data_IF_208718885307
#
_entry.id   IF_208718885307
#
_cell.length_a   1.000
_cell.length_b   1.000
_cell.length_c   1.000
_cell.angle_alpha   90.00
_cell.angle_beta   90.00
_cell.angle_gamma   90.00
#
_symmetry.space_group_name_H-M   'P 1'
#
loop_
_entity.id
_entity.type
_entity.pdbx_description
1 polymer ?
#
# COMPACT_ATOMS: atom_id res chain seq x y z
N UNK A 1 -9.74 -4.91 -7.26
CA UNK A 1 -10.04 -2.83 -6.80
C UNK A 1 -10.50 -2.56 -8.35
N UNK A 2 -9.47 -2.66 -9.33
CA UNK A 2 -9.40 -0.92 -10.34
C UNK A 2 -11.18 -2.04 -11.09
N UNK A 3 -11.14 -2.79 -11.60
CA UNK A 3 -12.20 -2.90 -12.30
C UNK A 3 -13.63 -2.51 -11.61
N UNK A 4 -13.89 -2.50 -10.32
CA UNK A 4 -14.51 -1.63 -9.23
C UNK A 4 -14.96 -0.67 -9.13
N UNK A 5 -13.71 0.37 -8.93
CA UNK A 5 -13.10 1.58 -8.90
C UNK A 5 -13.36 2.20 -10.04
N UNK A 6 -12.59 1.95 -11.15
CA UNK A 6 -11.80 2.08 -11.76
C UNK A 6 -10.65 3.29 -11.65
N UNK A 7 -10.08 2.88 -10.53
CA UNK A 7 -8.97 3.69 -10.01
C UNK A 7 -7.51 2.97 -10.62
N UNK A 8 -6.36 3.15 -10.64
CA UNK A 8 -5.12 3.00 -10.70
C UNK A 8 -4.24 2.66 -9.49
N UNK A 9 -5.30 2.87 -8.44
CA UNK A 9 -4.42 2.43 -6.45
C UNK A 9 -5.36 1.11 -6.37
N UNK A 10 -4.48 0.60 -5.41
CA UNK A 10 -4.71 -0.80 -5.43
C UNK A 10 -5.12 -0.99 -3.68
N UNK A 11 -5.01 0.06 -3.23
CA UNK A 11 -5.24 0.21 -1.34
C UNK A 11 -6.23 0.62 -1.29
N UNK A 12 -6.84 -0.39 0.08
CA UNK A 12 -8.31 -0.11 0.70
C UNK A 12 -8.66 1.33 0.66
N UNK A 13 -7.76 2.61 0.98
CA UNK A 13 -8.29 3.29 1.51
C UNK A 13 -8.44 3.69 2.73
N UNK A 14 -8.12 5.44 3.47
CA UNK A 14 -8.53 5.57 4.36
C UNK A 14 -10.04 6.76 4.32
N UNK A 15 -11.11 5.87 4.78
CA UNK A 15 -12.45 6.17 5.21
C UNK A 15 -12.59 7.28 6.23
N UNK A 16 -11.92 8.90 6.09
CA UNK A 16 -11.94 9.63 7.07
C UNK A 16 -12.34 11.34 6.31
N UNK A 17 -13.01 11.89 6.90
CA UNK A 17 -13.35 13.29 6.49
C UNK A 17 -14.67 12.90 5.39
N UNK A 18 -14.47 13.55 4.39
CA UNK A 18 -15.24 13.55 3.07
C UNK A 18 -15.27 12.79 2.16
N UNK A 19 -14.31 11.61 2.49
CA UNK A 19 -14.14 10.13 1.77
C UNK A 19 -15.80 9.66 1.27
N UNK A 20 -16.36 10.07 0.50
CA UNK A 20 -17.67 9.26 -0.35
C UNK A 20 -17.64 8.19 -1.36
N UNK A 21 -16.27 7.73 -1.61
CA UNK A 21 -16.11 6.84 -2.51
C UNK A 21 -14.79 6.12 -1.99
N UNK A 22 -14.34 5.05 -2.80
CA UNK A 22 -12.80 4.23 -2.51
C UNK A 22 -12.17 5.44 -3.32
N UNK A 23 -12.02 5.93 -4.35
CA UNK A 23 -10.64 6.96 -5.10
C UNK A 23 -10.29 8.09 -4.00
N UNK A 24 -11.26 8.84 -2.65
CA UNK A 24 -11.14 9.41 -2.05
C UNK A 24 -10.60 9.14 -1.40
N UNK A 25 -10.88 8.08 -0.34
CA UNK A 25 -10.49 7.43 0.75
C UNK A 25 -8.77 6.72 0.08
N UNK A 26 -9.14 6.16 -1.10
CA UNK A 26 -7.58 5.43 -1.57
C UNK A 26 -6.22 6.94 -1.44
N UNK A 27 -6.59 8.22 -2.07
CA UNK A 27 -6.07 9.19 -2.24
C UNK A 27 -5.70 9.63 -0.45
N UNK A 28 -7.18 9.34 0.11
CA UNK A 28 -6.35 10.49 1.80
C UNK A 28 -5.30 8.73 2.49
N UNK A 29 -5.70 8.02 1.96
CA UNK A 29 -4.13 6.79 2.83
C UNK A 29 -2.97 7.59 1.55
N UNK A 30 -2.97 7.84 0.82
CA UNK A 30 -1.72 8.08 -0.21
C UNK A 30 -1.39 8.97 0.93
N UNK A 31 -1.78 10.28 0.92
CA UNK A 31 -1.82 11.54 1.85
C UNK A 31 -0.97 11.57 2.64
N UNK A 32 -2.01 10.50 3.61
CA UNK A 32 -1.58 10.03 5.29
C UNK A 32 -0.17 9.26 5.20
N UNK A 33 0.15 8.45 4.56
CA UNK A 33 1.24 7.95 4.29
C UNK A 33 2.55 8.97 4.01
N UNK A 34 2.05 9.59 2.97
CA UNK A 34 3.19 11.18 2.84
C UNK A 34 4.32 11.79 3.49
N UNK A 35 2.34 12.41 4.68
CA UNK A 35 2.99 13.19 5.79
C UNK A 35 3.39 12.47 6.70
N UNK A 36 3.48 11.05 7.06
CA UNK A 36 4.28 10.67 7.93
C UNK A 36 5.54 10.02 7.37
N UNK A 37 5.82 9.93 5.87
CA UNK A 37 7.08 9.99 5.70
C UNK A 37 7.95 11.26 5.60
N UNK A 38 6.94 12.48 5.75
CA UNK A 38 7.61 13.65 6.04
C UNK A 38 8.60 14.06 4.44
N UNK A 39 7.76 13.62 3.33
CA UNK A 39 7.76 13.98 1.85
C UNK A 39 8.67 15.32 1.20
N UNK A 40 7.93 16.03 2.15
CA UNK A 40 8.32 17.66 1.64
C UNK A 40 9.97 18.10 2.03
N UNK A 41 10.82 17.04 2.87
CA UNK A 41 12.02 17.22 2.87
C UNK A 41 13.19 15.59 2.34
N UNK A 42 12.09 15.13 1.11
CA UNK A 42 12.42 13.83 0.70
C UNK A 42 13.37 14.29 -0.51
N UNK A 43 14.55 13.71 -0.96
CA UNK A 43 15.16 13.97 -1.98
C UNK A 43 15.49 12.83 -3.01
N UNK A 44 15.38 11.68 -2.45
CA UNK A 44 15.22 10.05 -3.25
C UNK A 44 14.02 9.15 -2.28
N UNK A 45 12.55 9.28 -3.21
CA UNK A 45 12.30 8.19 -2.61
C UNK A 45 11.45 6.79 -3.52
N UNK A 46 11.99 5.56 -2.49
CA UNK A 46 11.37 4.67 -3.14
C UNK A 46 10.06 3.63 -2.90
N UNK A 47 9.26 3.59 -3.46
CA UNK A 47 7.82 2.82 -3.41
C UNK A 47 8.04 1.47 -3.61
N UNK A 48 8.04 0.86 -2.45
CA UNK A 48 8.39 -0.53 -3.10
C UNK A 48 7.48 -1.68 -3.08
N UNK A 49 7.04 -2.11 -3.79
CA UNK A 49 5.81 -3.58 -4.34
C UNK A 49 4.87 -1.91 -4.81
N UNK A 50 5.19 -1.17 -5.55
CA UNK A 50 4.56 0.19 -6.27
C UNK A 50 3.62 -0.31 -6.91
N UNK A 51 3.13 -1.56 -7.14
CA UNK A 51 1.99 -1.82 -8.27
C UNK A 51 2.01 -1.15 -9.58
N UNK A 52 1.18 -0.09 -10.00
CA UNK A 52 1.13 0.39 -11.17
C UNK A 52 1.76 2.05 -10.69
N UNK A 53 2.08 2.20 -9.64
CA UNK A 53 2.58 3.73 -8.87
C UNK A 53 1.92 4.69 -8.95
N UNK A 54 0.93 4.63 -8.74
CA UNK A 54 -0.28 5.61 -8.32
C UNK A 54 -0.21 6.58 -7.44
N UNK A 55 0.63 5.79 -6.39
CA UNK A 55 0.62 6.40 -5.39
C UNK A 55 2.17 7.59 -5.39
N UNK A 56 3.03 7.01 -5.99
CA UNK A 56 4.23 7.38 -6.28
C UNK A 56 4.03 8.90 -7.28
N UNK A 57 2.97 8.95 -7.94
CA UNK A 57 2.69 9.94 -8.75
C UNK A 57 1.28 11.17 -8.10
N UNK A 58 1.16 10.39 -7.57
CA UNK A 58 0.59 11.70 -5.90
C UNK A 58 1.10 11.97 -5.39
N UNK A 59 1.94 11.61 -5.15
CA UNK A 59 3.18 12.58 -4.19
C UNK A 59 4.18 12.97 -4.94
N UNK A 60 4.78 13.13 -6.52
CA UNK A 60 5.25 13.67 -7.39
C UNK A 60 4.71 14.79 -7.11
N UNK A 61 3.49 14.63 -7.59
CA UNK A 61 2.47 15.89 -7.90
C UNK A 61 2.44 16.88 -6.43
N UNK A 62 1.90 16.78 -5.60
CA UNK A 62 1.80 16.96 -4.07
C UNK A 62 2.96 17.34 -3.52
N UNK A 63 4.17 16.90 -3.44
CA UNK A 63 5.43 17.10 -2.48
C UNK A 63 6.77 18.06 -4.06
N UNK A 64 6.22 17.72 -5.40
CA UNK A 64 6.82 17.99 -6.07
C UNK A 64 8.74 17.58 -5.86
N UNK A 65 8.55 15.88 -5.65
CA UNK A 65 9.73 15.33 -5.28
C UNK A 65 10.18 15.36 -6.80
N UNK A 66 11.90 15.28 -6.36
CA UNK A 66 13.16 15.36 -7.62
C UNK A 66 12.79 13.90 -8.04
N UNK A 67 13.08 12.90 -7.38
CA UNK A 67 13.46 11.31 -7.70
C UNK A 67 12.34 10.41 -6.56
N UNK A 68 11.64 9.46 -7.45
CA UNK A 68 10.66 8.89 -6.75
C UNK A 68 11.09 7.13 -7.89
N UNK A 69 11.25 6.64 -7.50
CA UNK A 69 11.25 5.19 -7.45
C UNK A 69 10.60 3.93 -7.59
N UNK A 70 9.57 3.45 -8.44
CA UNK A 70 8.43 2.62 -7.87
C UNK A 70 9.48 1.32 -8.07
N UNK A 71 9.66 0.53 -7.42
CA UNK A 71 10.02 -0.81 -7.26
C UNK A 71 9.04 -1.98 -7.30
N UNK A 72 8.77 -3.14 -8.17
CA UNK A 72 7.71 -3.81 -8.26
C UNK A 72 7.90 -5.12 -8.69
N UNK A 73 8.20 -6.47 -8.41
CA UNK A 73 8.60 -7.64 -8.80
C UNK A 73 7.50 -7.84 -10.44
N UNK A 74 6.09 -7.09 -10.24
CA UNK A 74 5.50 -7.51 -11.67
C UNK A 74 5.79 -6.71 -12.45
N UNK A 75 6.77 -6.81 -13.96
CA UNK A 75 6.75 -6.57 -14.75
C UNK A 75 5.53 -5.60 -16.18
N UNK A 76 4.53 -6.49 -15.64
CA UNK A 76 3.49 -5.94 -16.36
C UNK A 76 2.72 -4.92 -15.59
N UNK A 77 2.70 -4.69 -14.52
CA UNK A 77 2.28 -4.06 -13.62
C UNK A 77 3.22 -2.26 -14.05
N UNK A 78 4.21 -2.47 -13.71
CA UNK A 78 5.23 -1.27 -14.08
C UNK A 78 5.03 -0.82 -14.98
N UNK A 79 4.86 -1.70 -16.60
CA UNK A 79 4.81 -1.31 -17.56
C UNK A 79 3.51 -0.26 -18.02
N UNK A 80 2.40 -0.75 -17.36
CA UNK A 80 0.97 -0.29 -17.33
C UNK A 80 1.04 1.04 -16.59
N UNK A 81 1.85 1.14 -15.64
CA UNK A 81 1.98 2.08 -14.71
C UNK A 81 2.97 3.31 -15.57
N UNK A 82 3.45 2.69 -16.14
CA UNK A 82 4.67 3.92 -17.07
C UNK A 82 3.89 4.43 -18.05
N UNK A 83 2.76 3.38 -18.87
CA UNK A 83 1.96 4.10 -19.73
C UNK A 83 0.82 5.24 -19.33
N UNK A 84 0.90 4.84 -18.53
CA UNK A 84 -0.38 5.82 -17.60
C UNK A 84 0.10 6.75 -17.41
N UNK A 85 1.82 6.98 -16.51
CA UNK A 85 2.31 8.16 -16.35
C UNK A 85 2.50 8.61 -17.68
N UNK A 86 3.09 8.41 -18.95
CA UNK A 86 3.46 8.82 -19.92
C UNK A 86 2.39 9.42 -20.42
N UNK A 87 1.34 8.93 -20.42
CA UNK A 87 0.12 9.86 -21.22
C UNK A 87 -0.31 10.92 -20.42
N UNK A 88 -0.45 10.93 -19.40
CA UNK A 88 -0.70 12.38 -18.68
C UNK A 88 0.11 13.53 -19.05
N UNK A 89 1.80 12.95 -19.03
CA UNK A 89 2.72 13.82 -19.89
C UNK A 89 2.36 14.52 -20.79
N UNK A 90 1.83 14.14 -21.61
CA UNK A 90 1.21 13.78 -23.41
C UNK A 90 0.42 14.80 -23.54
N UNK A 91 -0.49 14.98 -22.16
CA UNK A 91 -1.99 15.63 -22.69
C UNK A 91 -1.65 17.03 -21.74
N UNK A 92 -0.75 16.67 -20.77
CA UNK A 92 -0.37 18.02 -19.90
C UNK A 92 0.37 19.04 -20.98
N UNK A 93 1.07 18.89 -21.91
CA UNK A 93 1.79 19.00 -23.11
C UNK A 93 0.56 19.77 -24.28
N UNK A 94 -0.14 19.07 -24.25
CA UNK A 94 -1.62 19.58 -25.49
C UNK A 94 -2.14 20.81 -24.63
N UNK A 95 -2.10 20.88 -23.42
CA UNK A 95 -2.67 21.79 -22.89
C UNK A 95 -2.25 22.86 -22.66
N UNK A 96 -0.77 23.74 -22.81
CA UNK A 96 0.42 24.69 -22.61
C UNK A 96 0.06 24.80 -21.00
N UNK A 97 -0.37 23.64 -20.02
CA UNK A 97 0.22 23.78 -18.65
C UNK A 97 1.74 23.10 -18.85
N UNK A 98 2.80 23.98 -18.10
CA UNK A 98 4.22 24.18 -18.33
C UNK A 98 4.41 22.59 -17.10
N UNK A 99 5.07 21.89 -16.96
CA UNK A 99 5.31 20.99 -16.21
C UNK A 99 4.61 19.70 -15.53
N UNK A 100 5.04 18.75 -16.46
CA UNK A 100 4.78 17.59 -15.74
C UNK A 100 6.27 16.32 -16.09
N UNK A 101 7.53 17.04 -16.11
CA UNK A 101 7.91 15.59 -16.25
C UNK A 101 7.98 15.28 -14.46
N UNK A 102 7.26 13.70 -14.55
CA UNK A 102 7.14 13.10 -13.83
C UNK A 102 8.91 12.95 -13.52
N UNK A 103 9.10 13.03 -12.18
CA UNK A 103 10.67 12.40 -11.52
C UNK A 103 10.34 10.84 -11.28
N UNK A 104 9.61 10.12 -11.59
CA UNK A 104 8.61 8.94 -11.31
C UNK A 104 9.95 7.53 -12.53
N UNK A 105 10.69 7.15 -11.83
CA UNK A 105 11.47 6.01 -12.25
C UNK A 105 10.33 4.48 -11.88
N UNK A 106 10.94 3.52 -12.94
CA UNK A 106 10.57 2.47 -12.83
C UNK A 106 11.24 1.23 -13.30
N UNK A 107 11.25 0.50 -11.51
CA UNK A 107 12.30 -0.55 -11.75
C UNK A 107 11.80 -1.69 -11.14
N UNK A 108 11.93 -2.86 -12.23
CA UNK A 108 11.27 -4.13 -11.95
C UNK A 108 12.46 -5.07 -11.10
N UNK A 109 12.22 -5.15 -9.88
CA UNK A 109 13.14 -5.92 -8.49
C UNK A 109 12.80 -6.35 -7.76
N UNK A 110 12.87 -7.35 -7.09
CA UNK A 110 12.64 -7.88 -5.80
C UNK A 110 12.73 -7.16 -4.94
N UNK A 111 11.53 -7.11 -3.87
CA UNK A 111 11.65 -6.06 -2.36
C UNK A 111 12.95 -6.81 -1.41
N UNK A 112 13.46 -7.93 -1.84
CA UNK A 112 14.09 -9.01 -1.18
C UNK A 112 15.34 -8.53 -1.43
N UNK A 113 16.36 -7.64 -2.69
CA UNK A 113 17.15 -7.41 -2.93
C UNK A 113 17.04 -6.27 -4.03
N UNK A 114 17.47 -4.92 -3.48
CA UNK A 114 17.22 -4.05 -3.88
C UNK A 114 18.47 -3.34 -4.54
N UNK A 115 18.02 -2.54 -5.93
CA UNK A 115 19.32 -2.45 -6.71
C UNK A 115 20.07 -1.45 -6.86
N UNK A 116 20.14 -0.71 -5.54
CA UNK A 116 20.23 0.39 -5.13
C UNK A 116 22.07 0.21 -3.88
N UNK A 117 22.82 1.09 -4.00
CA UNK A 117 24.02 1.38 -3.30
C UNK A 117 23.17 1.25 -1.92
N UNK A 118 24.34 0.95 -0.66
CA UNK A 118 24.19 1.17 0.78
C UNK A 118 23.71 2.87 0.99
N UNK A 119 23.02 3.16 1.79
CA UNK A 119 23.12 4.85 2.29
C UNK A 119 22.36 5.49 1.43
N UNK A 120 22.35 5.60 0.57
CA UNK A 120 21.83 6.04 -0.90
C UNK A 120 20.56 6.92 -0.66
N UNK A 121 19.33 6.40 -0.30
CA UNK A 121 18.22 6.64 -0.10
C UNK A 121 17.45 7.38 0.99
N UNK A 122 16.79 8.70 1.01
CA UNK A 122 15.99 9.00 2.13
C UNK A 122 14.93 8.62 2.53
N UNK A 123 14.09 7.93 2.09
CA UNK A 123 12.61 7.24 2.27
C UNK A 123 12.36 5.93 1.59
N UNK A 124 11.91 5.18 2.45
CA UNK A 124 11.48 4.19 1.78
C UNK A 124 9.77 4.11 1.89
N UNK A 125 9.01 3.52 1.41
CA UNK A 125 7.26 3.34 1.57
C UNK A 125 7.09 2.25 1.57
N UNK A 126 6.32 1.18 1.67
CA UNK A 126 5.87 0.07 1.21
C UNK A 126 3.96 0.20 1.65
N UNK A 127 3.32 0.43 0.82
CA UNK A 127 1.97 1.12 0.69
C UNK A 127 1.20 -0.44 0.67
N UNK A 128 0.35 -1.47 1.18
CA UNK A 128 -0.21 -2.43 0.94
C UNK A 128 0.28 -3.40 -0.02
N UNK A 129 1.51 -3.46 0.20
CA UNK A 129 2.84 -4.21 -0.41
C UNK A 129 3.51 -5.44 0.57
N UNK A 130 3.90 -4.66 1.75
CA UNK A 130 5.14 -5.09 2.64
C UNK A 130 4.18 -6.62 2.86
N UNK A 131 3.18 -6.97 3.39
CA UNK A 131 1.86 -8.06 3.84
C UNK A 131 2.63 -9.24 2.82
N UNK A 132 3.18 -9.18 1.88
CA UNK A 132 3.53 -9.86 0.66
C UNK A 132 4.69 -10.55 0.63
N UNK A 133 5.93 -9.55 1.26
CA UNK A 133 7.15 -10.04 1.05
C UNK A 133 7.57 -10.93 1.86
N UNK A 134 7.96 -11.73 1.52
CA UNK A 134 8.54 -13.32 1.98
C UNK A 134 10.27 -13.38 2.01
N UNK A 135 10.76 -13.30 2.78
CA UNK A 135 11.05 -12.90 4.24
C UNK A 135 10.71 -11.97 4.48
N UNK A 136 10.30 -11.36 5.58
CA UNK A 136 9.74 -9.79 6.26
C UNK A 136 11.27 -9.73 6.39
N UNK A 137 11.98 -10.48 7.15
CA UNK A 137 13.48 -10.03 7.58
C UNK A 137 13.76 -9.30 6.58
N UNK A 138 14.44 -9.97 5.56
CA UNK A 138 15.18 -9.81 4.40
C UNK A 138 14.32 -8.30 3.86
N UNK A 139 13.03 -7.95 3.65
CA UNK A 139 12.94 -6.72 3.31
C UNK A 139 13.52 -5.61 4.27
N UNK A 140 13.39 -5.92 5.57
CA UNK A 140 13.59 -4.61 6.35
C UNK A 140 15.23 -4.58 6.64
N UNK A 141 16.16 -5.72 6.23
CA UNK A 141 17.62 -5.90 5.93
C UNK A 141 18.06 -4.96 4.82
N UNK A 142 16.97 -5.21 3.88
CA UNK A 142 17.44 -4.26 2.59
C UNK A 142 17.11 -3.06 2.80
N UNK A 143 16.20 -2.74 4.02
CA UNK A 143 15.40 -1.33 3.69
C UNK A 143 16.61 -0.46 4.53
N UNK A 144 17.19 -1.09 5.94
CA UNK A 144 18.23 -0.69 6.47
C UNK A 144 19.28 -0.28 5.69
N UNK A 145 19.83 -1.19 4.98
CA UNK A 145 20.76 -1.10 4.12
C UNK A 145 21.18 -0.25 2.76
N UNK A 146 20.13 -0.18 2.50
CA UNK A 146 20.25 1.13 1.52
C UNK A 146 19.38 2.36 1.62
N UNK A 147 18.65 2.59 3.08
CA UNK A 147 18.51 3.88 3.74
C UNK A 147 19.67 4.58 4.20
N UNK A 148 20.30 6.05 3.97
CA UNK A 148 21.20 6.98 4.58
C UNK A 148 20.69 6.57 6.04
N UNK A 149 21.72 7.31 7.28
CA UNK A 149 21.55 7.73 8.18
C UNK A 149 20.44 8.70 8.26
N UNK A 150 19.17 8.38 9.70
CA UNK A 150 18.21 9.17 9.87
C UNK A 150 17.22 8.83 8.80
N UNK A 151 17.42 8.31 7.18
CA UNK A 151 16.18 7.67 6.64
C UNK A 151 14.98 7.35 7.16
N UNK A 152 13.77 7.50 6.38
CA UNK A 152 12.88 6.40 7.73
C UNK A 152 11.86 5.75 6.07
N UNK A 153 11.85 4.62 7.19
CA UNK A 153 10.94 3.61 6.47
C UNK A 153 9.56 3.64 6.78
N UNK A 154 8.33 4.05 6.32
CA UNK A 154 7.12 3.75 6.62
C UNK A 154 6.55 2.64 5.91
N UNK A 155 5.60 1.62 6.56
CA UNK A 155 4.78 0.45 6.27
C UNK A 155 3.52 0.57 6.63
N UNK A 156 2.85 0.46 5.81
CA UNK A 156 1.03 0.65 5.64
C UNK A 156 0.35 -0.60 5.24
N UNK A 157 0.12 -1.37 6.02
CA UNK A 157 -0.57 -2.77 5.43
C UNK A 157 -1.38 -3.20 6.83
N UNK A 158 -2.43 -4.32 6.56
CA UNK A 158 -2.99 -5.30 7.68
C UNK A 158 -1.91 -5.90 8.18
N UNK A 159 -2.61 -6.04 9.82
CA UNK A 159 -1.61 -7.20 10.49
C UNK A 159 -2.80 -8.02 10.75
N UNK A 160 -2.35 -8.72 11.72
CA UNK A 160 -2.99 -9.46 12.82
C UNK A 160 -2.93 -9.47 14.39
N UNK A 161 -3.54 -9.26 15.10
CA UNK A 161 -3.15 -8.94 16.54
C UNK A 161 -4.45 -10.33 17.63
N UNK A 162 -3.25 -10.25 18.26
CA UNK A 162 -3.78 -11.81 18.92
C UNK A 162 -3.73 -13.32 18.42
N UNK A 163 -3.33 -13.19 17.48
CA UNK A 163 -3.31 -14.22 16.29
C UNK A 163 -2.02 -15.13 16.75
N UNK A 164 -1.43 -16.13 17.98
CA UNK A 164 -0.11 -16.20 17.84
C UNK A 164 -0.11 -17.83 17.23
N UNK A 165 -1.49 -18.49 17.23
CA UNK A 165 -1.31 -19.89 16.71
C UNK A 165 -2.13 -19.87 15.33
N UNK A 166 -1.66 -20.72 14.58
CA UNK A 166 -2.00 -20.90 13.23
C UNK A 166 -3.46 -21.49 12.87
N UNK A 167 -3.56 -22.51 13.79
CA UNK A 167 -5.08 -23.09 13.79
C UNK A 167 -6.11 -21.74 13.97
N UNK A 168 -5.52 -20.99 15.01
CA UNK A 168 -6.67 -19.89 15.42
C UNK A 168 -7.02 -19.00 14.66
N UNK A 169 -5.72 -18.93 13.58
CA UNK A 169 -5.89 -17.39 12.33
C UNK A 169 -6.38 -18.30 11.18
N UNK A 170 -6.56 -19.53 10.89
CA UNK A 170 -7.32 -20.78 9.83
C UNK A 170 -8.61 -20.15 10.52
N UNK A 171 -9.01 -20.50 11.67
CA UNK A 171 -10.71 -20.52 12.40
C UNK A 171 -10.97 -19.02 12.23
N UNK A 172 -10.19 -18.22 12.45
CA UNK A 172 -10.89 -16.76 12.83
C UNK A 172 -10.91 -15.79 11.73
N UNK A 173 -10.18 -15.88 10.59
CA UNK A 173 -9.72 -15.37 9.16
C UNK A 173 -10.90 -15.97 8.30
N UNK A 174 -11.17 -17.58 8.03
CA UNK A 174 -11.95 -18.26 7.30
C UNK A 174 -11.49 -17.81 5.58
N UNK A 175 -12.60 -17.27 5.12
CA UNK A 175 -12.40 -17.02 3.56
C UNK A 175 -10.77 -16.25 3.65
N UNK A 176 -10.54 -15.31 4.32
CA UNK A 176 -9.64 -14.52 4.14
C UNK A 176 -8.41 -15.22 4.03
N UNK A 177 -8.29 -16.29 4.69
CA UNK A 177 -6.93 -16.78 4.61
C UNK A 177 -7.00 -17.78 2.61
N UNK A 178 -7.75 -17.85 1.77
CA UNK A 178 -7.87 -17.74 0.60
C UNK A 178 -7.58 -16.41 -0.46
N UNK A 179 -8.43 -15.25 0.58
CA UNK A 179 -8.32 -13.77 -0.44
C UNK A 179 -7.63 -13.00 -0.28
N UNK A 180 -6.67 -13.46 1.24
CA UNK A 180 -5.74 -12.33 1.46
C UNK A 180 -4.33 -13.43 0.51
N UNK A 181 -3.93 -13.10 0.04
CA UNK A 181 -2.69 -13.61 -0.69
C UNK A 181 -1.58 -13.24 0.42
N UNK A 182 -1.60 -12.80 1.58
CA UNK A 182 -0.76 -12.20 2.52
C UNK A 182 0.05 -12.82 3.38
N UNK A 183 0.94 -13.05 4.11
CA UNK A 183 1.61 -13.85 5.18
C UNK A 183 0.85 -13.28 6.37
N UNK A 184 0.10 -12.87 6.45
CA UNK A 184 -0.65 -12.69 7.67
C UNK A 184 0.28 -12.28 9.02
N UNK A 185 0.72 -11.12 8.71
CA UNK A 185 2.08 -11.02 9.99
C UNK A 185 1.52 -10.66 11.32
N UNK A 186 1.74 -11.36 12.06
CA UNK A 186 1.52 -10.41 13.85
C UNK A 186 2.01 -9.04 13.98
N UNK A 187 1.12 -8.30 14.11
CA UNK A 187 1.62 -6.84 14.49
C UNK A 187 3.25 -6.54 15.43
N UNK A 188 3.24 -7.99 16.72
CA UNK A 188 4.28 -7.49 17.88
C UNK A 188 5.19 -8.37 16.55
N UNK A 189 5.37 -9.76 15.68
CA UNK A 189 6.45 -10.19 14.85
C UNK A 189 7.07 -8.64 14.02
N UNK A 190 6.05 -7.73 13.39
CA UNK A 190 6.60 -6.54 12.43
C UNK A 190 7.07 -5.74 13.56
N UNK A 191 6.63 -5.33 14.52
CA UNK A 191 7.29 -4.36 15.29
C UNK A 191 8.88 -4.86 15.58
N UNK A 192 9.05 -6.00 16.52
CA UNK A 192 10.18 -6.52 16.69
C UNK A 192 11.22 -6.90 15.59
N UNK A 193 10.35 -7.30 14.67
CA UNK A 193 11.81 -7.22 13.34
C UNK A 193 12.34 -6.24 13.36
N UNK A 194 11.22 -5.02 13.01
CA UNK A 194 11.76 -3.12 12.29
C UNK A 194 12.90 -2.95 13.59
N UNK A 195 12.66 -3.22 14.84
CA UNK A 195 13.35 -3.10 16.38
C UNK A 195 14.87 -3.88 15.65
N UNK A 196 15.33 -5.18 15.68
CA UNK A 196 15.67 -6.04 15.11
C UNK A 196 17.43 -5.47 14.64
N UNK A 197 16.40 -4.63 13.65
CA UNK A 197 17.16 -4.26 12.45
C UNK A 197 17.79 -2.99 12.22
N UNK A 198 17.82 -2.67 13.86
CA UNK A 198 18.18 -1.12 14.37
C UNK A 198 17.35 0.27 14.08
N UNK A 199 16.05 -0.09 13.43
CA UNK A 199 15.23 0.92 13.80
C UNK A 199 14.81 1.38 14.80
N UNK A 200 14.41 2.80 14.98
CA UNK A 200 13.78 3.62 16.22
C UNK A 200 11.96 3.72 15.55
N UNK A 201 11.44 3.17 15.99
CA UNK A 201 9.66 3.35 15.94
C UNK A 201 9.52 4.62 16.31
N UNK A 202 9.23 5.47 16.03
CA UNK A 202 8.88 6.87 15.97
C UNK A 202 7.28 6.78 15.69
N UNK A 203 6.47 6.62 15.14
CA UNK A 203 4.67 6.23 14.90
C UNK A 203 4.64 4.68 14.77
N UNK A 204 3.21 5.08 15.53
CA UNK A 204 2.28 3.53 14.94
C UNK A 204 1.27 4.30 14.63
N UNK A 205 0.28 4.41 13.79
CA UNK A 205 -1.28 4.30 13.80
C UNK A 205 -1.79 3.23 13.57
N UNK A 206 -3.05 2.85 14.35
CA UNK A 206 -3.72 1.82 14.34
C UNK A 206 -4.92 2.83 13.66
N UNK A 207 -5.67 1.75 12.38
CA UNK A 207 -6.40 2.69 11.47
C UNK A 207 -7.47 1.88 10.84
N UNK A 208 -7.35 0.79 11.22
CA UNK A 208 -8.31 -0.53 10.51
C UNK A 208 -9.80 -0.23 10.88
N UNK A 209 -10.59 0.48 12.08
CA UNK A 209 -11.61 0.89 11.55
C UNK A 209 -12.52 1.42 10.91
N UNK A 210 -11.58 2.69 10.40
CA UNK A 210 -11.54 3.59 9.38
C UNK A 210 -10.78 3.10 8.20
N UNK A 211 -10.81 2.06 7.82
CA UNK A 211 -10.15 1.31 6.75
C UNK A 211 -11.60 0.15 6.28
N UNK A 212 -11.15 -1.13 7.34
CA UNK A 212 -12.08 -2.17 6.83
C UNK A 212 -13.25 -1.92 6.84
N UNK A 213 -14.12 -1.27 7.86
CA UNK A 213 -15.27 -1.25 8.11
C UNK A 213 -15.93 -0.03 6.99
N UNK A 214 -15.50 1.30 6.72
CA UNK A 214 -16.07 1.88 5.94
C UNK A 214 -16.13 1.08 4.68
N UNK A 215 -15.07 0.52 4.25
CA UNK A 215 -14.59 0.18 2.77
C UNK A 215 -16.01 -1.54 2.70
N UNK A 216 -16.33 -2.41 3.50
CA UNK A 216 -17.40 -3.20 3.50
C UNK A 216 -18.28 -2.51 3.59
N UNK A 217 -19.10 -1.69 4.11
CA UNK A 217 -20.41 -0.68 4.03
C UNK A 217 -20.22 -0.13 2.57
N UNK A 218 -19.35 0.17 2.47
CA UNK A 218 -19.51 1.09 0.68
C UNK A 218 -19.71 -0.41 0.01
N UNK A 219 -19.03 -1.05 -0.09
CA UNK A 219 -19.54 -2.01 -1.20
C UNK A 219 -20.72 -2.90 -0.86
N UNK A 220 -21.12 -3.18 0.26
CA UNK A 220 -22.50 -3.67 0.42
C UNK A 220 -23.79 -2.62 0.01
N UNK A 221 -23.58 -1.48 0.27
CA UNK A 221 -24.78 -0.18 -0.10
C UNK A 221 -24.58 0.00 -1.39
N UNK A 222 -23.24 0.04 -2.09
CA UNK A 222 -23.69 0.09 -3.96
C UNK A 222 -23.15 -1.15 -4.42
N UNK A 223 -23.62 -2.49 -3.80
CA UNK A 223 -22.93 -3.84 -4.57
C UNK A 223 -23.43 -3.97 -5.45
N UNK A 224 -25.27 -3.41 -6.11
CA UNK A 224 -25.61 -3.82 -7.62
C UNK A 224 -25.29 -3.17 -8.49
N UNK A 225 -24.62 -2.04 -7.96
CA UNK A 225 -23.60 -1.29 -9.98
C UNK A 225 -22.27 -2.24 -9.54
N UNK A 226 -21.33 -2.06 -8.26
CA UNK A 226 -20.01 -2.87 -8.37
C UNK A 226 -19.70 -3.67 -8.98
N UNK A 227 -21.70 -4.66 -8.44
CA UNK A 227 -21.45 -5.99 -8.68
C UNK A 227 -21.73 -6.67 -11.08
N UNK A 228 -21.88 -5.34 -11.13
CA UNK A 228 -22.79 -5.35 -12.69
C UNK A 228 -20.92 -4.55 -13.52
N UNK A 229 -20.04 -4.00 -13.14
CA UNK A 229 -18.76 -4.06 -13.20
C UNK A 229 -17.58 -5.00 -13.32
N UNK A 230 -18.09 -5.32 -11.92
CA UNK A 230 -17.05 -6.70 -11.69
C UNK A 230 -17.35 -7.65 -12.71
N UNK A 231 -18.50 -8.11 -12.87
CA UNK A 231 -19.10 -9.10 -14.15
C UNK A 231 -19.39 -9.00 -15.11
N UNK A 232 -18.91 -7.53 -15.90
CA UNK A 232 -18.15 -7.43 -17.13
C UNK A 232 -16.34 -7.92 -17.15
N UNK A 233 -16.05 -8.05 -16.35
CA UNK A 233 -14.43 -8.92 -16.76
C UNK A 233 -14.33 -10.33 -15.72
N UNK A 234 -14.87 -10.66 -14.99
CA UNK A 234 -14.82 -11.67 -14.08
C UNK A 234 -16.27 -12.58 -13.89
N UNK A 235 -16.45 -14.21 -13.85
CA UNK A 235 -17.60 -14.44 -13.62
C UNK A 235 -18.02 -14.50 -12.26
N UNK A 236 -19.17 -14.54 -11.72
CA UNK A 236 -20.35 -13.66 -10.59
C UNK A 236 -19.05 -14.54 -9.57
N UNK A 237 -19.01 -15.20 -9.00
CA UNK A 237 -18.40 -16.39 -8.03
C UNK A 237 -17.19 -15.49 -7.47
N UNK A 238 -16.37 -14.66 -8.46
CA UNK A 238 -15.33 -13.97 -7.85
C UNK A 238 -15.91 -12.98 -7.25
N UNK A 239 -17.49 -12.46 -7.61
CA UNK A 239 -17.48 -10.95 -6.91
C UNK A 239 -18.58 -11.15 -5.63
N UNK A 240 -18.74 -12.91 -5.92
CA UNK A 240 -19.38 -12.92 -4.49
C UNK A 240 -18.19 -13.73 -2.98
N UNK A 241 -16.64 -13.85 -3.31
CA UNK A 241 -16.14 -14.15 -2.98
C UNK A 241 -15.62 -13.10 -2.33
N UNK A 242 -15.37 -11.62 -3.16
CA UNK A 242 -14.65 -10.54 -3.04
C UNK A 242 -15.98 -10.00 -1.71
N UNK A 243 -16.97 -9.62 -2.08
CA UNK A 243 -18.05 -9.23 -0.87
C UNK A 243 -17.96 -10.04 0.55
N UNK A 244 -18.25 -11.50 0.17
CA UNK A 244 -17.83 -12.20 1.81
C UNK A 244 -16.61 -11.63 2.01
N UNK A 245 -14.89 -11.67 1.47
CA UNK A 245 -14.17 -11.21 2.13
C UNK A 245 -13.94 -9.69 2.92
N UNK A 246 -14.91 -9.02 2.76
CA UNK A 246 -15.04 -7.91 2.70
C UNK A 246 -15.63 -7.78 4.13
N UNK A 247 -16.73 -8.57 4.08
CA UNK A 247 -17.52 -8.80 5.19
C UNK A 247 -16.87 -9.33 6.23
N UNK A 248 -16.26 -10.57 5.99
CA UNK A 248 -15.70 -10.83 6.45
C UNK A 248 -14.11 -10.16 7.70
N UNK A 249 -13.59 -9.32 6.59
CA UNK A 249 -12.45 -8.30 7.26
C UNK A 249 -13.29 -7.40 8.44
N UNK A 250 -14.71 -6.56 8.04
CA UNK A 250 -15.20 -5.56 8.79
C UNK A 250 -15.21 -6.64 10.42
N UNK A 251 -16.05 -7.94 10.13
CA UNK A 251 -16.28 -8.70 11.23
C UNK A 251 -14.93 -8.71 12.23
N UNK A 252 -13.93 -9.66 11.12
CA UNK A 252 -12.51 -9.78 12.48
C UNK A 252 -11.58 -8.47 12.74
N UNK A 253 -12.01 -7.46 12.05
CA UNK A 253 -11.79 -6.22 12.53
C UNK A 253 -12.40 -5.83 13.74
N UNK A 254 -13.54 -5.81 14.05
CA UNK A 254 -14.43 -5.18 15.24
C UNK A 254 -14.44 -6.28 16.09
N UNK A 255 -13.85 -7.81 15.94
CA UNK A 255 -13.13 -8.46 17.02
C UNK A 255 -12.22 -8.04 17.62
N UNK A 256 -11.34 -7.27 16.92
CA UNK A 256 -9.85 -6.57 17.08
C UNK A 256 -8.80 -8.02 16.77
N UNK A 257 -9.10 -8.74 16.37
CA UNK A 257 -8.58 -10.36 15.34
C UNK A 257 -7.21 -9.51 14.49
N UNK A 258 -8.07 -8.57 13.57
CA UNK A 258 -6.93 -7.87 12.47
C UNK A 258 -7.17 -6.43 12.83
N UNK A 259 -6.16 -6.20 12.34
CA UNK A 259 -6.04 -4.03 11.93
C UNK A 259 -5.15 -3.66 11.10
N UNK A 260 -5.37 -2.50 10.80
CA UNK A 260 -4.25 -1.40 9.49
C UNK A 260 -3.74 -0.66 10.18
N UNK A 261 -1.98 -0.87 10.16
CA UNK A 261 -1.52 -0.19 10.52
C UNK A 261 -0.55 0.43 9.99
N UNK A 262 -0.10 2.11 10.42
CA UNK A 262 0.68 3.01 9.65
C UNK A 262 1.63 3.09 10.49
N UNK A 263 2.92 2.38 10.33
CA UNK A 263 4.41 2.64 11.34
C UNK A 263 5.35 3.33 10.44
N UNK A 264 5.83 4.56 11.02
CA UNK A 264 6.90 5.19 10.74
C UNK A 264 8.31 4.42 11.09
N UNK A 265 9.43 4.54 11.12
CA UNK A 265 10.54 4.21 11.79
C UNK A 265 11.69 4.94 11.18
N UNK A 266 12.42 4.88 11.66
CA UNK A 266 14.03 5.76 11.35
C UNK A 266 15.08 4.67 11.31
N UNK A 267 16.14 5.18 10.70
CA UNK A 267 17.56 4.26 10.94
C UNK A 267 17.97 5.15 11.86
N UNK A 268 18.66 4.10 12.41
CA UNK A 268 19.67 5.08 13.94
C UNK A 268 21.37 4.98 13.22
#
# INVERSE_FOLDING_TARGET
>A
MQAATGASMLNFGYWLGDANNPVDAQTNLCTLVGKLADLRTCRTLIDVGSGYGAPALQWSEEYKLRNIICVNINSQQLLNGFKIASSKIENARVSNAWCLRTNVTYINSSSLCLPFATGTVDRIIALESAQHFKPFDTFIAESYRILQPKGLLVIAMPVTVSLDNVLKKLFNLGILNLTWSSEHYGFEYVKSTISRYQFEIMNVSMIGSQVFEPLALYYTQNRKELRQKIMAYYPSYIEKILWKSLVKMMTVSKKGLIEYVVLKAQKL
#
